data_IF_788690344399
#
_entry.id   IF_788690344399
#
_cell.length_a   1.000
_cell.length_b   1.000
_cell.length_c   1.000
_cell.angle_alpha   90.00
_cell.angle_beta   90.00
_cell.angle_gamma   90.00
#
_symmetry.space_group_name_H-M   'P 1'
#
loop_
_entity.id
_entity.type
_entity.pdbx_description
1 polymer ?
#
# COMPACT_ATOMS: atom_id res chain seq x y z
N UNK A 1 7.47 2.48 -30.12
CA UNK A 1 7.40 1.30 -30.07
C UNK A 1 7.05 0.79 -28.59
N UNK A 2 5.81 0.42 -28.78
CA UNK A 2 5.18 0.94 -27.10
C UNK A 2 4.96 -0.71 -27.18
N UNK A 3 5.69 -1.31 -25.48
CA UNK A 3 5.40 -2.86 -25.15
C UNK A 3 4.25 -2.59 -24.57
N UNK A 4 3.19 -3.52 -24.78
CA UNK A 4 2.02 -3.67 -24.00
C UNK A 4 1.73 -4.84 -23.81
N UNK A 5 1.61 -5.22 -22.18
CA UNK A 5 1.12 -5.82 -21.74
C UNK A 5 0.07 -5.94 -20.57
N UNK A 6 -0.80 -7.19 -20.83
CA UNK A 6 -2.42 -7.28 -20.75
C UNK A 6 -2.97 -8.37 -20.49
N UNK A 7 -3.60 -8.73 -19.47
CA UNK A 7 -4.70 -9.40 -18.72
C UNK A 7 -6.05 -9.67 -18.91
N UNK A 8 -6.93 -10.44 -18.67
CA UNK A 8 -8.32 -10.23 -18.61
C UNK A 8 -8.71 -11.06 -17.28
N UNK A 9 -9.68 -10.15 -16.80
CA UNK A 9 -10.32 -10.86 -15.74
C UNK A 9 -11.68 -10.09 -14.77
N UNK A 10 -12.24 -10.90 -14.34
CA UNK A 10 -13.68 -10.02 -14.09
C UNK A 10 -14.37 -8.97 -14.28
N UNK A 11 -14.11 -9.22 -15.65
CA UNK A 11 -15.02 -8.47 -16.87
C UNK A 11 -13.85 -6.97 -17.30
N UNK A 12 -12.82 -6.61 -16.33
CA UNK A 12 -11.91 -5.74 -16.87
C UNK A 12 -10.59 -5.90 -17.44
N UNK A 13 -10.19 -5.55 -18.54
CA UNK A 13 -9.31 -6.01 -19.31
C UNK A 13 -8.11 -5.03 -18.36
N UNK A 14 -7.09 -5.13 -17.68
CA UNK A 14 -6.06 -4.58 -17.78
C UNK A 14 -4.54 -5.19 -18.53
N UNK A 15 -4.13 -3.57 -19.22
CA UNK A 15 -2.99 -3.24 -19.78
C UNK A 15 -2.00 -1.76 -19.06
N UNK A 16 -0.72 -2.69 -19.52
CA UNK A 16 0.84 -1.55 -19.22
C UNK A 16 0.77 -0.74 -20.25
N UNK A 17 1.48 0.87 -19.81
CA UNK A 17 2.03 1.55 -20.84
C UNK A 17 3.09 1.96 -20.01
N UNK A 18 4.46 2.64 -21.20
CA UNK A 18 5.44 3.46 -20.61
C UNK A 18 5.00 4.49 -19.65
N UNK A 19 3.73 5.15 -19.73
CA UNK A 19 3.22 6.47 -19.51
C UNK A 19 2.63 5.93 -17.99
N UNK A 20 1.84 4.53 -18.07
CA UNK A 20 0.88 4.09 -17.00
C UNK A 20 1.66 2.87 -16.48
N UNK A 21 1.60 2.70 -15.45
CA UNK A 21 1.88 1.24 -14.79
C UNK A 21 0.58 -0.20 -14.88
N UNK A 22 -0.89 0.85 -14.65
CA UNK A 22 -2.08 0.04 -15.02
C UNK A 22 -3.11 0.75 -15.60
N UNK A 23 -3.58 0.24 -16.44
CA UNK A 23 -4.81 0.89 -16.97
C UNK A 23 -5.53 -0.60 -17.29
N UNK A 24 -6.30 -0.02 -16.66
CA UNK A 24 -8.10 -0.76 -16.13
C UNK A 24 -9.18 -0.85 -17.01
N UNK A 25 -9.42 -1.56 -17.97
CA UNK A 25 -11.20 -0.80 -18.65
C UNK A 25 -11.74 -1.58 -19.04
N UNK A 26 -12.91 -1.43 -19.25
CA UNK A 26 -14.32 -2.31 -19.90
C UNK A 26 -15.14 -1.11 -21.62
N UNK A 27 -14.90 -2.16 -22.21
CA UNK A 27 -16.22 -1.61 -23.17
C UNK A 27 -17.31 -2.02 -22.95
N UNK A 28 -18.64 -1.83 -23.05
CA UNK A 28 -20.21 -1.93 -23.06
C UNK A 28 -20.76 -1.41 -24.26
N UNK A 29 -21.33 -2.60 -25.26
CA UNK A 29 -21.95 -2.16 -26.39
C UNK A 29 -23.67 -2.80 -25.87
N UNK A 30 -24.55 -1.65 -26.68
CA UNK A 30 -25.66 -2.36 -26.23
C UNK A 30 -26.27 -2.34 -27.54
N UNK A 31 -27.32 -2.48 -28.58
CA UNK A 31 -28.60 -1.85 -29.68
C UNK A 31 -28.24 -0.63 -29.51
N UNK A 32 -27.75 0.72 -30.25
CA UNK A 32 -28.44 1.93 -29.96
C UNK A 32 -27.23 2.49 -28.72
N UNK A 33 -26.44 1.81 -28.40
CA UNK A 33 -25.61 2.61 -26.92
C UNK A 33 -24.29 1.47 -26.93
N UNK A 34 -23.33 2.64 -26.59
CA UNK A 34 -21.73 2.14 -26.50
C UNK A 34 -21.33 2.86 -24.79
N UNK A 35 -20.64 2.04 -24.43
CA UNK A 35 -19.89 3.02 -23.11
C UNK A 35 -18.08 2.38 -22.94
N UNK A 36 -17.65 2.89 -22.79
CA UNK A 36 -16.33 2.89 -21.99
C UNK A 36 -16.35 3.34 -20.72
N UNK A 37 -15.26 2.46 -19.72
CA UNK A 37 -14.97 2.78 -18.60
C UNK A 37 -13.62 2.35 -18.62
N UNK A 38 -12.45 3.60 -17.79
CA UNK A 38 -11.42 3.09 -17.76
C UNK A 38 -10.77 3.63 -16.49
N UNK A 39 -9.86 3.60 -16.16
CA UNK A 39 -9.34 3.81 -15.14
C UNK A 39 -7.70 3.66 -14.57
N UNK A 40 -7.12 5.05 -13.93
CA UNK A 40 -5.30 4.98 -13.84
C UNK A 40 -5.83 4.36 -12.18
N UNK A 41 -5.24 3.31 -11.71
CA UNK A 41 -5.40 3.18 -10.34
C UNK A 41 -4.19 4.21 -9.32
N UNK A 42 -3.43 3.87 -10.24
CA UNK A 42 -1.99 4.66 -9.34
C UNK A 42 -2.23 6.21 -9.00
N UNK A 43 -3.27 6.85 -9.71
CA UNK A 43 -3.51 8.42 -9.48
C UNK A 43 -5.13 8.60 -8.94
N UNK A 44 -5.92 7.52 -8.85
CA UNK A 44 -7.66 7.41 -8.61
C UNK A 44 -7.99 8.04 -9.36
N UNK A 45 -7.70 7.89 -10.89
CA UNK A 45 -8.88 8.67 -11.78
C UNK A 45 -9.48 7.60 -12.41
N UNK A 46 -10.53 7.92 -13.03
CA UNK A 46 -11.00 7.30 -13.62
C UNK A 46 -12.23 8.38 -14.66
N UNK A 47 -12.43 7.59 -16.32
CA UNK A 47 -13.16 8.64 -17.24
C UNK A 47 -13.93 6.75 -17.77
N UNK A 48 -15.63 7.89 -17.77
CA UNK A 48 -16.89 7.06 -18.21
C UNK A 48 -17.63 7.45 -19.12
N UNK A 49 -17.44 6.80 -20.34
CA UNK A 49 -17.95 7.64 -21.26
C UNK A 49 -19.22 6.70 -21.90
N UNK A 50 -20.52 7.66 -22.32
CA UNK A 50 -21.74 6.89 -22.86
C UNK A 50 -21.45 7.61 -24.39
N UNK A 51 -22.46 7.18 -24.75
CA UNK A 51 -22.66 7.17 -26.58
C UNK A 51 -24.08 6.71 -26.69
N UNK A 52 -24.87 7.21 -27.23
CA UNK A 52 -26.33 6.90 -27.94
C UNK A 52 -25.90 5.93 -29.78
N UNK A 53 -25.07 5.61 -29.63
CA UNK A 53 -24.57 4.74 -30.77
C UNK A 53 -23.76 3.30 -30.63
N UNK A 54 -24.41 1.97 -30.68
CA UNK A 54 -23.24 1.01 -30.27
C UNK A 54 -21.85 0.67 -31.08
N UNK A 55 -21.16 0.68 -30.55
CA UNK A 55 -19.58 0.91 -30.52
C UNK A 55 -19.50 1.98 -30.97
N UNK A 56 -19.48 2.78 -30.15
CA UNK A 56 -18.71 4.28 -30.52
C UNK A 56 -17.17 4.20 -29.97
N UNK A 57 -17.04 4.77 -31.16
CA UNK A 57 -15.07 4.48 -30.62
C UNK A 57 -14.72 5.48 -29.64
N UNK A 58 -14.78 5.35 -28.58
CA UNK A 58 -14.81 6.46 -26.95
C UNK A 58 -13.01 6.22 -26.87
N UNK A 59 -12.59 5.29 -26.99
CA UNK A 59 -10.86 4.50 -26.75
C UNK A 59 -9.95 5.89 -27.29
N UNK A 60 -9.84 6.65 -28.26
CA UNK A 60 -9.41 7.73 -28.74
C UNK A 60 -9.45 9.17 -27.70
N UNK A 61 -10.82 9.12 -27.44
CA UNK A 61 -11.40 10.30 -26.98
C UNK A 61 -10.78 9.76 -25.36
N UNK A 62 -11.06 9.26 -24.76
CA UNK A 62 -10.13 8.88 -22.91
C UNK A 62 -9.05 8.90 -23.23
N UNK A 63 -8.11 8.03 -24.27
CA UNK A 63 -7.03 8.44 -23.98
C UNK A 63 -6.14 9.74 -24.11
N UNK A 64 -7.21 10.79 -24.98
CA UNK A 64 -6.47 12.22 -25.17
C UNK A 64 -6.87 12.78 -23.70
N UNK A 65 -8.15 12.70 -23.23
CA UNK A 65 -8.46 12.99 -22.18
C UNK A 65 -7.68 12.59 -20.43
N UNK A 66 -7.07 11.20 -20.60
CA UNK A 66 -5.67 11.07 -19.56
C UNK A 66 -4.42 11.89 -20.04
N UNK A 67 -4.12 11.91 -21.35
CA UNK A 67 -2.88 12.80 -21.47
C UNK A 67 -2.81 13.93 -21.38
N UNK A 68 -3.97 14.87 -21.67
CA UNK A 68 -4.86 16.56 -21.14
C UNK A 68 -4.49 16.63 -19.78
N UNK A 69 -4.82 15.29 -18.80
CA UNK A 69 -4.95 15.28 -17.88
C UNK A 69 -2.97 15.54 -16.97
N UNK A 70 -2.59 14.14 -17.39
CA UNK A 70 -0.98 14.26 -17.06
C UNK A 70 -0.11 15.22 -17.32
N UNK A 71 -0.90 15.96 -18.96
CA UNK A 71 0.60 17.34 -19.89
C UNK A 71 -0.17 18.78 -18.52
N UNK A 72 -1.38 18.57 -17.94
CA UNK A 72 -1.87 19.97 -16.98
C UNK A 72 -1.62 19.38 -15.53
N UNK A 73 -0.68 18.43 -14.98
CA UNK A 73 -0.73 17.81 -13.67
C UNK A 73 -1.92 17.35 -12.93
N UNK A 74 -3.12 17.36 -13.42
CA UNK A 74 -4.05 16.87 -13.16
C UNK A 74 -4.34 14.84 -12.54
N UNK A 75 -3.19 14.53 -13.24
CA UNK A 75 -2.90 12.97 -12.63
C UNK A 75 -1.59 13.13 -11.92
N UNK A 76 -1.64 13.54 -10.29
CA UNK A 76 -0.95 13.13 -9.31
C UNK A 76 -1.62 11.77 -8.74
N UNK A 77 -0.28 11.28 -8.54
CA UNK A 77 0.18 9.79 -7.86
C UNK A 77 -0.80 9.91 -6.51
N UNK A 78 -1.54 8.79 -6.50
CA UNK A 78 -2.06 8.36 -5.32
C UNK A 78 -1.25 7.93 -3.96
N UNK A 79 -1.55 9.13 -3.15
CA UNK A 79 -0.20 8.67 -1.77
C UNK A 79 -1.03 7.61 -1.12
N UNK A 80 -0.25 6.21 -0.55
CA UNK A 80 -1.28 5.38 -0.46
C UNK A 80 -1.45 5.72 1.75
N UNK A 81 -2.74 5.98 1.84
CA UNK A 81 -3.00 6.03 3.16
C UNK A 81 -3.70 4.87 4.12
N UNK A 82 -3.16 5.08 5.53
CA UNK A 82 -3.78 3.88 6.15
C UNK A 82 -4.46 3.57 6.54
N UNK A 83 -5.28 2.57 6.74
CA UNK A 83 -6.54 2.14 7.48
C UNK A 83 -6.47 2.84 8.70
N UNK A 84 -7.84 2.57 9.13
CA UNK A 84 -8.16 2.61 10.62
C UNK A 84 -7.39 1.80 11.62
N UNK A 85 -7.85 0.24 10.89
CA UNK A 85 -7.04 -0.66 11.85
C UNK A 85 -5.92 -0.91 11.85
N UNK A 86 -4.81 -0.18 10.93
CA UNK A 86 -3.62 -0.11 10.61
C UNK A 86 -3.19 0.87 11.45
N UNK A 87 -3.49 1.98 11.38
CA UNK A 87 -3.41 3.37 12.97
C UNK A 87 -3.55 2.37 13.93
N UNK A 88 -4.48 1.81 14.41
CA UNK A 88 -5.14 0.99 16.00
C UNK A 88 -3.84 -0.19 16.22
N UNK A 89 -3.70 -0.74 14.99
CA UNK A 89 -2.62 -1.76 15.09
C UNK A 89 -1.14 -1.52 15.41
N UNK A 90 -0.75 -0.25 15.01
CA UNK A 90 0.89 0.36 14.91
C UNK A 90 0.19 1.06 16.73
N UNK A 91 -0.50 1.78 16.95
CA UNK A 91 -0.72 2.00 18.15
C UNK A 91 -0.43 0.98 19.39
N UNK A 92 -1.08 -0.50 18.82
CA UNK A 92 -1.53 -1.35 20.02
C UNK A 92 0.33 -2.12 19.58
N UNK A 93 0.66 -1.94 18.95
CA UNK A 93 2.11 -2.68 18.97
C UNK A 93 3.20 -1.74 19.43
N UNK A 94 2.79 -0.43 18.93
CA UNK A 94 3.67 0.71 19.80
C UNK A 94 3.97 0.52 21.82
N UNK A 95 2.13 0.74 21.85
CA UNK A 95 2.44 -0.13 23.44
C UNK A 95 2.84 -1.17 23.69
N UNK A 96 3.01 -2.67 23.14
CA UNK A 96 4.00 -3.73 22.94
C UNK A 96 5.23 -3.34 23.71
N UNK A 97 6.07 -2.61 22.56
CA UNK A 97 7.11 -2.56 22.84
C UNK A 97 7.06 -1.27 23.67
N UNK A 98 6.66 -0.60 24.11
CA UNK A 98 6.81 0.25 25.86
C UNK A 98 6.97 -0.67 26.90
N UNK A 99 5.49 -1.69 27.11
CA UNK A 99 5.74 -2.98 28.11
C UNK A 99 5.09 -3.29 27.67
N UNK A 100 5.42 -4.31 27.91
CA UNK A 100 5.18 -5.98 26.96
C UNK A 100 3.87 -6.37 27.67
N UNK A 101 2.57 -6.81 26.97
CA UNK A 101 1.64 -7.68 27.69
C UNK A 101 1.22 -8.22 26.73
N UNK A 102 0.86 -9.72 27.72
CA UNK A 102 0.41 -10.92 26.86
C UNK A 102 -0.89 -11.12 26.25
N UNK A 103 -1.52 -11.02 26.86
CA UNK A 103 -3.25 -10.65 26.38
C UNK A 103 -3.41 -9.59 25.11
N UNK A 104 -2.50 -8.17 25.39
CA UNK A 104 -2.32 -7.26 24.03
C UNK A 104 -1.76 -8.04 22.78
N UNK A 105 -0.70 -8.87 23.20
CA UNK A 105 0.01 -9.52 22.25
C UNK A 105 -0.87 -10.39 21.45
N UNK A 106 -1.47 -11.33 22.30
CA UNK A 106 -2.54 -12.45 21.84
C UNK A 106 -3.39 -11.73 20.91
N UNK A 107 -4.31 -10.30 21.57
CA UNK A 107 -5.59 -9.95 21.33
C UNK A 107 -5.09 -9.56 19.39
N UNK A 108 -3.83 -8.45 19.23
CA UNK A 108 -3.27 -8.37 18.22
C UNK A 108 -3.14 -9.15 17.09
N UNK A 109 -2.52 -10.61 17.51
CA UNK A 109 -1.77 -11.47 16.71
C UNK A 109 -2.99 -12.27 15.63
N UNK A 110 -2.17 -11.65 14.48
CA UNK A 110 -3.21 -13.15 13.47
C UNK A 110 -2.84 -14.61 13.65
N UNK A 111 -3.17 -15.43 13.13
CA UNK A 111 -2.84 -17.38 13.53
C UNK A 111 -1.32 -17.03 13.04
N UNK A 112 -0.81 -16.81 12.60
CA UNK A 112 0.29 -17.62 11.90
C UNK A 112 1.23 -16.78 12.67
N UNK A 113 1.09 -15.10 13.46
CA UNK A 113 2.10 -14.38 14.26
C UNK A 113 3.02 -15.16 15.01
N UNK A 114 2.23 -15.91 15.86
CA UNK A 114 3.52 -16.61 16.88
C UNK A 114 3.67 -18.21 16.40
N UNK A 115 2.97 -18.70 15.53
CA UNK A 115 3.61 -19.79 15.10
C UNK A 115 4.84 -19.58 14.17
N UNK A 116 5.18 -18.62 13.32
CA UNK A 116 5.98 -18.11 12.43
C UNK A 116 7.29 -18.37 13.51
N UNK A 117 7.29 -17.27 14.78
CA UNK A 117 8.32 -16.54 15.56
C UNK A 117 7.27 -17.30 16.97
N UNK A 118 7.68 -18.03 18.39
CA UNK A 118 7.10 -18.03 19.37
C UNK A 118 6.94 -16.24 20.20
N UNK A 119 5.93 -16.66 21.33
CA UNK A 119 5.65 -15.44 21.47
C UNK A 119 7.11 -15.52 23.00
N UNK A 120 7.65 -15.74 23.81
CA UNK A 120 8.23 -16.17 24.55
C UNK A 120 9.54 -15.52 23.17
N UNK A 121 10.25 -15.74 22.42
CA UNK A 121 11.08 -15.25 21.42
C UNK A 121 10.80 -13.90 20.89
N UNK A 122 9.75 -13.35 20.31
CA UNK A 122 9.85 -12.35 20.31
C UNK A 122 9.25 -11.42 21.78
N UNK A 123 9.19 -11.74 22.49
CA UNK A 123 9.20 -10.78 23.90
C UNK A 123 10.76 -10.90 24.18
N UNK A 124 11.42 -11.70 24.35
CA UNK A 124 12.80 -11.40 24.53
C UNK A 124 13.63 -10.42 23.82
N UNK A 125 13.41 -10.90 22.37
CA UNK A 125 13.70 -10.04 21.38
C UNK A 125 13.80 -8.53 21.42
N UNK A 126 12.32 -7.95 21.64
CA UNK A 126 11.94 -6.54 22.20
C UNK A 126 12.55 -5.89 23.28
N UNK A 127 12.08 -7.11 24.11
CA UNK A 127 12.89 -6.61 25.24
C UNK A 127 14.81 -6.43 25.37
N UNK A 128 15.12 -7.32 24.51
CA UNK A 128 16.83 -6.78 24.22
C UNK A 128 16.79 -6.02 23.36
N UNK A 129 16.40 -5.62 22.88
CA UNK A 129 16.48 -4.23 21.76
C UNK A 129 15.90 -3.10 22.44
N UNK A 130 14.94 -2.81 23.53
CA UNK A 130 14.84 -1.96 24.53
C UNK A 130 15.52 -1.62 25.19
N UNK A 131 16.07 -2.92 26.09
CA UNK A 131 17.53 -2.77 26.59
C UNK A 131 18.69 -2.05 26.08
N UNK A 132 18.86 -1.88 24.99
CA UNK A 132 19.94 -1.40 24.22
C UNK A 132 19.64 0.37 23.90
N UNK A 133 18.48 0.62 23.40
CA UNK A 133 18.10 1.87 23.31
C UNK A 133 17.31 2.61 24.13
N UNK A 134 17.02 2.09 25.46
CA UNK A 134 16.14 2.54 26.35
C UNK A 134 14.45 3.31 26.34
N UNK A 135 13.64 3.65 27.36
CA UNK A 135 12.42 3.79 26.66
C UNK A 135 12.08 4.55 25.76
N UNK A 136 11.44 4.03 24.66
CA UNK A 136 10.74 4.63 23.80
C UNK A 136 9.79 5.12 23.84
N UNK A 137 9.39 6.53 22.77
CA UNK A 137 7.78 6.99 23.27
C UNK A 137 6.79 6.73 21.63
N UNK A 138 5.26 6.63 22.10
CA UNK A 138 4.55 5.87 20.84
C UNK A 138 4.54 6.93 19.98
N UNK A 139 4.53 6.84 17.99
CA UNK A 139 4.75 7.50 16.85
C UNK A 139 3.45 8.65 17.02
N UNK A 140 3.21 9.11 16.71
CA UNK A 140 1.86 10.27 16.06
C UNK A 140 1.74 9.51 14.82
N UNK A 141 2.29 8.93 13.81
CA UNK A 141 2.10 9.38 12.83
C UNK A 141 3.16 7.48 11.84
N UNK A 142 2.89 7.29 11.01
CA UNK A 142 3.58 6.33 10.46
C UNK A 142 4.76 6.95 9.59
N UNK A 143 6.15 6.51 9.29
CA UNK A 143 6.80 7.26 7.75
C UNK A 143 6.71 6.98 6.68
N UNK A 144 6.27 5.47 6.88
CA UNK A 144 5.91 5.09 5.77
C UNK A 144 4.69 4.39 5.74
N UNK A 145 3.82 4.24 4.52
CA UNK A 145 2.51 3.27 4.32
C UNK A 145 2.47 2.88 2.89
N UNK A 146 3.06 1.84 2.98
CA UNK A 146 2.90 0.59 1.43
C UNK A 146 1.49 0.80 1.25
N UNK A 147 0.52 0.23 2.14
CA UNK A 147 -0.64 -0.06 1.64
C UNK A 147 -1.47 0.14 3.06
N UNK A 148 -3.10 -0.32 2.69
CA UNK A 148 -3.45 -0.41 3.79
C UNK A 148 -3.50 -0.53 5.13
N UNK A 149 -2.63 -1.95 4.73
CA UNK A 149 -2.88 -2.99 5.85
C UNK A 149 -1.31 -2.87 6.19
N UNK A 150 -0.73 -2.73 5.52
CA UNK A 150 1.19 -2.44 5.94
C UNK A 150 1.75 -1.09 5.75
N UNK A 151 2.39 -0.48 6.91
CA UNK A 151 2.81 0.42 7.40
C UNK A 151 4.45 -0.16 8.05
N UNK A 152 5.34 0.93 8.38
CA UNK A 152 6.98 1.23 9.32
C UNK A 152 6.44 2.77 9.77
N UNK A 153 7.18 2.60 11.13
CA UNK A 153 7.51 3.76 12.27
C UNK A 153 8.51 4.09 12.56
N UNK A 154 8.77 4.85 12.69
CA UNK A 154 10.35 5.25 13.72
C UNK A 154 9.99 5.37 15.32
N UNK A 155 10.22 4.24 16.55
CA UNK A 155 9.50 5.29 18.17
C UNK A 155 11.37 5.58 18.02
N UNK A 156 11.16 6.93 19.05
CA UNK A 156 12.03 7.85 19.47
C UNK A 156 12.46 7.43 20.50
N UNK A 157 13.62 7.09 21.08
CA UNK A 157 13.76 6.35 22.19
C UNK A 157 15.45 7.12 23.03
N UNK A 158 15.70 6.62 24.58
CA UNK A 158 16.77 7.32 24.94
C UNK A 158 17.93 7.30 24.87
N UNK A 159 18.51 6.26 23.83
CA UNK A 159 19.49 6.22 23.49
C UNK A 159 19.68 5.55 21.79
N UNK A 160 18.55 6.00 21.10
CA UNK A 160 18.57 4.96 19.93
C UNK A 160 17.37 5.08 19.32
N UNK A 161 17.04 5.14 18.36
CA UNK A 161 15.74 4.79 17.30
C UNK A 161 15.72 3.49 16.95
N UNK A 162 14.16 2.94 17.13
CA UNK A 162 13.78 1.62 16.42
C UNK A 162 12.76 1.74 15.72
N UNK A 163 12.95 1.51 14.47
CA UNK A 163 12.11 1.13 13.51
C UNK A 163 11.41 0.05 13.58
N UNK A 164 10.39 0.33 13.39
CA UNK A 164 8.87 -1.12 13.83
C UNK A 164 8.21 -1.09 12.63
N UNK A 165 8.02 -2.62 11.82
CA UNK A 165 7.11 -2.75 10.79
C UNK A 165 6.35 -3.29 10.91
N UNK A 166 4.98 -3.62 10.64
CA UNK A 166 4.21 -4.32 10.48
C UNK A 166 3.37 -4.36 9.50
N UNK A 167 2.95 -5.73 9.00
CA UNK A 167 1.56 -6.21 7.92
C UNK A 167 0.25 -6.90 8.63
N UNK A 168 -0.64 -6.37 8.19
CA UNK A 168 -1.85 -7.23 8.57
C UNK A 168 -2.54 -8.25 7.88
N UNK A 169 -2.59 -9.19 8.34
CA UNK A 169 -3.56 -10.18 7.44
C UNK A 169 -5.06 -9.63 7.02
N UNK A 170 -5.46 -10.18 5.85
CA UNK A 170 -6.48 -9.53 5.13
C UNK A 170 -7.85 -10.25 5.94
N UNK A 171 -7.92 -10.33 7.40
CA UNK A 171 -9.15 -11.48 7.80
C UNK A 171 -9.87 -10.22 8.35
N UNK A 172 -11.21 -10.63 9.34
CA UNK A 172 -12.43 -9.73 9.75
C UNK A 172 -11.83 -9.90 11.37
N UNK A 173 -11.74 -9.08 12.05
CA UNK A 173 -11.15 -7.96 11.80
C UNK A 173 -9.13 -8.38 11.69
N UNK A 174 -8.35 -7.53 10.64
CA UNK A 174 -7.29 -7.32 10.40
C UNK A 174 -6.70 -7.48 11.51
N UNK A 175 -5.28 -8.06 11.83
CA UNK A 175 -4.55 -8.78 12.99
C UNK A 175 -3.34 -8.96 12.39
N UNK A 176 -2.58 -8.15 13.05
CA UNK A 176 -0.85 -8.49 13.23
C UNK A 176 -0.61 -10.08 12.41
N UNK A 177 0.15 -10.17 11.06
CA UNK A 177 0.79 -11.35 10.70
C UNK A 177 2.35 -11.20 10.81
N UNK A 178 2.30 -10.26 10.71
CA UNK A 178 3.89 -9.92 10.29
C UNK A 178 4.77 -8.60 11.08
N UNK A 179 5.18 -8.78 12.02
CA UNK A 179 6.09 -7.87 13.12
C UNK A 179 7.69 -7.61 12.99
N UNK A 180 8.05 -6.65 12.80
CA UNK A 180 9.58 -5.98 12.97
C UNK A 180 10.06 -5.32 13.36
N UNK A 181 11.03 -5.25 14.53
CA UNK A 181 11.77 -4.37 14.71
C UNK A 181 13.23 -4.46 14.78
N UNK A 182 14.25 -3.37 14.65
CA UNK A 182 15.37 -3.39 14.25
C UNK A 182 15.67 -1.72 14.95
N UNK A 183 16.74 -2.01 15.16
CA UNK A 183 17.57 -0.02 15.61
C UNK A 183 18.08 0.15 14.13
N UNK A 184 17.76 1.67 14.19
CA UNK A 184 17.94 2.62 13.11
C UNK A 184 18.75 2.68 13.09
N UNK A 185 19.97 2.13 12.17
CA UNK A 185 21.58 1.92 11.53
C UNK A 185 21.23 2.88 10.43
N UNK A 186 22.43 3.98 10.82
CA UNK A 186 22.35 4.88 9.46
C UNK A 186 22.80 4.37 7.81
N UNK A 187 21.83 4.29 7.33
CA UNK A 187 21.97 4.26 5.56
C UNK A 187 20.83 4.04 5.10
N UNK A 188 20.35 4.76 4.00
CA UNK A 188 18.99 4.67 3.24
C UNK A 188 19.68 3.52 2.42
N UNK A 189 18.49 2.24 1.94
CA UNK A 189 18.63 1.49 0.73
C UNK A 189 18.43 2.61 -0.11
N UNK A 190 19.46 2.55 -1.85
CA UNK A 190 18.82 3.40 -3.19
C UNK A 190 17.38 3.03 -3.32
N UNK A 191 16.74 3.74 -4.25
CA UNK A 191 15.68 3.50 -4.77
C UNK A 191 15.90 3.10 -5.92
N UNK A 192 15.14 1.83 -6.17
CA UNK A 192 15.44 1.02 -7.83
C UNK A 192 14.83 1.82 -8.86
N UNK A 193 15.63 2.24 -10.01
CA UNK A 193 15.29 3.28 -10.82
C UNK A 193 14.33 2.02 -12.06
N UNK A 194 13.33 2.63 -12.77
CA UNK A 194 12.55 2.15 -13.45
C UNK A 194 13.58 2.13 -14.90
N UNK A 195 12.66 0.82 -15.51
CA UNK A 195 13.64 0.82 -17.07
C UNK A 195 12.94 1.45 -18.27
N UNK A 196 12.12 2.26 -17.73
CA UNK A 196 11.32 2.87 -18.95
C UNK A 196 11.94 4.09 -19.35
N UNK A 197 12.35 4.07 -20.11
CA UNK A 197 13.37 5.93 -20.49
C UNK A 197 11.50 5.96 -22.10
N UNK A 198 10.87 7.24 -21.40
CA UNK A 198 10.17 8.12 -22.61
C UNK A 198 11.04 9.12 -23.20
N UNK A 199 10.59 8.46 -24.60
CA UNK A 199 11.57 9.78 -25.98
C UNK A 199 10.71 10.78 -25.81
#
# INVERSE_FOLDING_TARGET
>A
MNLNVGGYGYGLRVTESCAFSHIVAHSGGLPGYGSLMQWLPEYGVGIVAFGNVTYTGWGPVVANAFELLAKTGGLQARMPQPSPALTEMRDAVSRLVIKWDDRQADQMAAMNLFLDRSKDRRKKEIEDLVAKVGQCSAPKAFDTVENWLRGDWTMKCERGDLKVAITLAPTMPPRVQHLELRTVQGTPSPAVTSACRIQ
#
